data_IF_605475696586
#
_entry.id   IF_605475696586
#
_cell.length_a   1.000
_cell.length_b   1.000
_cell.length_c   1.000
_cell.angle_alpha   90.00
_cell.angle_beta   90.00
_cell.angle_gamma   90.00
#
_symmetry.space_group_name_H-M   'P 1'
#
loop_
_entity.id
_entity.type
_entity.pdbx_description
1 polymer ?
#
# COMPACT_ATOMS: atom_id res chain seq x y z
N UNK A 1 64.93 46.78 -43.55
CA UNK A 1 66.43 46.30 -43.79
C UNK A 1 65.28 44.59 -43.82
N UNK A 2 66.11 43.70 -44.71
CA UNK A 2 66.19 42.06 -44.92
C UNK A 2 65.06 41.44 -43.62
N UNK A 3 64.32 40.99 -44.29
CA UNK A 3 64.03 39.11 -44.59
C UNK A 3 63.91 38.34 -43.63
N UNK A 4 63.16 37.27 -43.33
CA UNK A 4 62.43 36.16 -43.73
C UNK A 4 61.77 35.66 -43.00
N UNK A 5 60.56 35.43 -42.71
CA UNK A 5 60.37 33.77 -43.37
C UNK A 5 60.49 32.86 -42.01
N UNK A 6 59.03 31.98 -42.09
CA UNK A 6 58.92 31.09 -41.70
C UNK A 6 57.97 30.79 -39.91
N UNK A 7 56.57 31.00 -40.50
CA UNK A 7 55.77 29.27 -41.00
C UNK A 7 55.63 28.36 -39.51
N UNK A 8 54.97 28.32 -38.34
CA UNK A 8 54.79 26.81 -37.75
C UNK A 8 53.20 27.34 -37.81
N UNK A 9 52.26 25.84 -38.36
CA UNK A 9 51.07 25.53 -39.01
C UNK A 9 50.46 25.09 -37.56
N UNK A 10 49.27 25.91 -37.32
CA UNK A 10 47.86 25.66 -36.67
C UNK A 10 47.59 24.25 -35.83
N UNK A 11 47.44 23.89 -34.96
CA UNK A 11 46.70 22.74 -34.46
C UNK A 11 45.67 23.47 -33.43
N UNK A 12 44.61 24.07 -33.76
CA UNK A 12 43.45 24.73 -32.51
C UNK A 12 43.12 23.54 -31.82
N UNK A 13 43.09 23.57 -30.48
CA UNK A 13 42.80 23.20 -29.42
C UNK A 13 41.22 23.30 -29.08
N UNK A 14 40.32 21.92 -29.33
CA UNK A 14 38.83 22.23 -30.04
C UNK A 14 38.33 22.95 -28.99
N UNK A 15 37.59 23.67 -28.97
CA UNK A 15 36.28 24.59 -27.95
C UNK A 15 35.25 23.78 -29.08
N UNK A 16 34.56 22.93 -28.60
CA UNK A 16 33.02 22.56 -28.53
C UNK A 16 32.49 22.70 -27.67
N UNK A 17 31.64 23.93 -28.09
CA UNK A 17 30.74 24.44 -27.47
C UNK A 17 29.54 23.82 -26.81
N UNK A 18 29.41 22.58 -26.41
CA UNK A 18 28.37 21.70 -26.09
C UNK A 18 27.56 22.43 -25.38
N UNK A 19 26.36 22.67 -26.18
CA UNK A 19 25.15 23.30 -25.86
C UNK A 19 24.03 22.84 -24.21
N UNK A 20 24.26 23.89 -23.65
CA UNK A 20 23.18 22.91 -22.49
C UNK A 20 21.62 23.62 -22.54
N UNK A 21 21.08 22.19 -23.23
CA UNK A 21 20.14 21.82 -23.34
C UNK A 21 19.85 21.02 -22.07
N UNK A 22 19.36 22.01 -21.05
CA UNK A 22 18.52 22.14 -19.52
C UNK A 22 17.09 21.53 -19.98
N UNK A 23 17.05 20.00 -20.02
CA UNK A 23 15.29 19.60 -20.50
C UNK A 23 15.12 19.53 -19.04
N UNK A 24 14.66 21.05 -18.91
CA UNK A 24 13.77 20.64 -17.86
C UNK A 24 12.19 19.43 -18.07
N UNK A 25 12.59 18.78 -17.71
CA UNK A 25 11.58 17.52 -17.52
C UNK A 25 11.03 18.50 -16.23
N UNK A 26 9.64 19.19 -16.79
CA UNK A 26 8.73 19.66 -16.10
C UNK A 26 7.98 18.40 -16.09
N UNK A 27 8.14 17.47 -15.15
CA UNK A 27 7.25 16.50 -14.37
C UNK A 27 6.06 17.13 -13.39
N UNK A 28 5.39 17.54 -14.55
CA UNK A 28 3.65 17.62 -14.23
C UNK A 28 3.62 16.21 -13.06
N UNK A 29 3.91 16.27 -12.11
CA UNK A 29 2.88 15.61 -11.08
C UNK A 29 1.14 15.44 -11.50
N UNK A 30 1.23 14.82 -12.06
CA UNK A 30 -0.10 14.72 -12.54
C UNK A 30 -0.17 13.84 -11.17
N UNK A 31 -1.36 13.69 -10.63
CA UNK A 31 -1.59 13.15 -8.94
C UNK A 31 -2.57 11.93 -9.56
N UNK A 32 -0.91 10.90 -9.95
CA UNK A 32 -1.51 9.59 -10.34
C UNK A 32 -2.26 8.91 -9.02
N UNK A 33 -3.53 8.43 -9.55
CA UNK A 33 -4.51 7.61 -8.06
C UNK A 33 -3.60 6.43 -8.07
N UNK A 34 -2.59 6.49 -6.73
CA UNK A 34 -0.90 6.01 -6.24
C UNK A 34 -2.10 4.98 -5.39
N UNK A 35 -3.14 4.30 -6.14
CA UNK A 35 -3.94 3.02 -5.52
C UNK A 35 -2.77 1.60 -5.25
N UNK A 36 -3.15 1.27 -3.61
CA UNK A 36 -2.27 -0.17 -3.90
C UNK A 36 -2.73 -1.05 -3.05
N UNK A 37 -2.57 -2.25 -2.75
CA UNK A 37 -3.88 -3.48 -2.21
C UNK A 37 -2.72 -4.41 -1.02
N UNK A 38 -3.57 -4.62 -0.23
CA UNK A 38 -3.47 -5.52 0.68
C UNK A 38 -3.62 -6.68 0.80
N UNK A 39 -2.91 -7.73 0.51
CA UNK A 39 -3.60 -9.38 0.57
C UNK A 39 -3.82 -10.05 1.55
N UNK A 40 -4.37 -11.40 1.83
CA UNK A 40 -4.13 -12.25 2.57
C UNK A 40 -5.42 -13.34 2.55
N UNK A 41 -5.34 -13.55 4.13
CA UNK A 41 -6.35 -14.68 4.38
C UNK A 41 -7.69 -14.27 5.79
N UNK A 42 -8.44 -14.63 5.80
CA UNK A 42 -9.27 -14.37 7.29
C UNK A 42 -9.54 -16.02 7.31
N UNK A 43 -9.16 -16.20 8.79
CA UNK A 43 -9.50 -17.49 9.14
C UNK A 43 -9.54 -17.78 11.02
N UNK A 44 -10.11 -18.70 11.51
CA UNK A 44 -10.19 -18.60 12.67
C UNK A 44 -10.27 -20.63 13.07
N UNK A 45 -10.18 -20.92 13.98
CA UNK A 45 -9.71 -22.17 14.65
C UNK A 45 -10.99 -23.22 14.95
N UNK A 46 -12.21 -22.48 15.17
CA UNK A 46 -13.67 -23.52 15.38
C UNK A 46 -13.59 -23.93 14.15
N UNK A 47 -14.14 -25.52 14.93
CA UNK A 47 -14.62 -26.42 13.59
C UNK A 47 -16.02 -26.51 13.58
N UNK A 48 -16.47 -24.94 12.57
CA UNK A 48 -17.75 -24.98 12.40
C UNK A 48 -18.09 -24.59 11.28
N UNK A 49 -18.92 -24.46 10.32
CA UNK A 49 -19.38 -23.96 8.90
C UNK A 49 -19.86 -22.79 9.23
N UNK A 50 -19.04 -22.07 8.32
CA UNK A 50 -20.00 -20.78 7.94
C UNK A 50 -21.11 -21.01 7.20
N UNK A 51 -22.63 -20.02 7.13
CA UNK A 51 -23.36 -20.15 6.46
C UNK A 51 -22.98 -19.67 4.47
N UNK A 52 -24.13 -19.69 3.80
CA UNK A 52 -23.15 -19.19 2.48
C UNK A 52 -23.40 -17.68 2.68
N UNK A 53 -24.25 -17.52 3.72
CA UNK A 53 -24.47 -16.13 3.50
C UNK A 53 -23.93 -14.94 4.73
N UNK A 54 -22.87 -15.60 4.99
CA UNK A 54 -21.57 -15.18 6.31
C UNK A 54 -21.05 -13.70 5.29
N UNK A 55 -21.16 -12.59 6.30
CA UNK A 55 -20.42 -11.58 5.31
C UNK A 55 -19.28 -11.42 6.05
N UNK A 56 -18.37 -11.05 5.25
CA UNK A 56 -16.64 -10.88 5.21
C UNK A 56 -16.76 -9.29 5.32
N UNK A 57 -16.19 -8.78 6.67
CA UNK A 57 -15.53 -7.66 6.45
C UNK A 57 -14.03 -7.35 6.60
N UNK A 58 -13.21 -6.78 6.11
CA UNK A 58 -11.86 -6.29 6.46
C UNK A 58 -11.67 -4.86 5.79
N UNK A 59 -10.72 -3.98 6.95
CA UNK A 59 -11.00 -2.44 7.30
C UNK A 59 -9.44 -2.41 7.37
N UNK A 60 -9.02 -1.63 6.43
CA UNK A 60 -7.60 -0.50 6.80
C UNK A 60 -7.43 0.26 7.78
N UNK A 61 -7.28 0.09 9.13
CA UNK A 61 -7.62 1.39 10.12
C UNK A 61 -6.33 2.24 10.31
N UNK A 62 -5.98 3.53 10.79
CA UNK A 62 -5.32 4.23 11.00
C UNK A 62 -5.52 3.98 12.39
N UNK A 63 -4.30 3.70 13.66
CA UNK A 63 -4.45 3.67 14.70
C UNK A 63 -3.49 4.11 15.18
N UNK A 64 -3.07 5.21 14.90
CA UNK A 64 -2.07 6.01 15.34
C UNK A 64 -2.69 6.62 16.61
N UNK A 65 -3.55 6.90 17.05
CA UNK A 65 -4.39 7.96 18.21
C UNK A 65 -4.82 6.58 18.78
N UNK A 66 -4.78 6.75 20.22
CA UNK A 66 -5.13 5.56 21.20
C UNK A 66 -6.10 6.05 21.52
N UNK A 67 -5.98 7.24 22.03
CA UNK A 67 -7.65 7.88 22.26
C UNK A 67 -8.86 8.18 21.71
N UNK A 68 -8.74 8.18 20.16
CA UNK A 68 -9.82 8.47 19.35
C UNK A 68 -10.05 7.00 18.72
N UNK A 69 -11.48 6.88 17.99
CA UNK A 69 -11.93 5.81 17.05
C UNK A 69 -10.82 5.85 16.14
N UNK A 70 -10.75 4.70 15.78
CA UNK A 70 -9.82 4.28 14.59
C UNK A 70 -10.11 4.96 13.27
N UNK A 71 -9.59 5.54 12.16
CA UNK A 71 -9.99 6.10 11.22
C UNK A 71 -9.69 5.42 9.77
N UNK A 72 -11.01 4.61 9.35
CA UNK A 72 -11.07 3.61 8.58
C UNK A 72 -10.64 4.38 6.91
N UNK A 73 -9.51 3.97 6.49
CA UNK A 73 -9.32 4.20 4.99
C UNK A 73 -9.71 3.27 3.86
N UNK A 74 -9.58 2.20 4.23
CA UNK A 74 -10.21 1.43 3.07
C UNK A 74 -10.99 -0.15 4.01
N UNK A 75 -12.29 -0.29 3.19
CA UNK A 75 -13.01 -1.40 3.57
C UNK A 75 -13.34 -1.91 2.11
N UNK A 76 -13.53 -3.53 2.19
CA UNK A 76 -14.01 -4.68 1.43
C UNK A 76 -14.95 -5.13 2.08
N UNK A 77 -15.98 -5.63 1.74
CA UNK A 77 -16.96 -6.41 2.22
C UNK A 77 -17.82 -7.61 0.49
N UNK A 78 -17.80 -9.02 1.62
CA UNK A 78 -18.18 -9.99 0.38
C UNK A 78 -19.07 -10.75 0.94
N UNK A 79 -20.12 -11.59 0.64
CA UNK A 79 -20.51 -12.48 1.03
C UNK A 79 -19.60 -14.01 1.10
N UNK A 80 -19.76 -15.27 1.66
CA UNK A 80 -18.64 -16.17 1.58
C UNK A 80 -19.11 -17.35 0.44
N UNK A 81 -20.60 -16.51 -0.27
CA UNK A 81 -21.25 -17.61 -1.10
C UNK A 81 -20.53 -19.22 -1.05
N UNK A 82 -20.63 -19.72 0.63
CA UNK A 82 -20.85 -21.32 0.82
C UNK A 82 -19.05 -21.40 1.05
N UNK A 83 -18.21 -20.41 0.26
CA UNK A 83 -16.36 -20.55 0.60
C UNK A 83 -16.73 -20.74 2.23
N UNK A 84 -15.71 -21.80 2.70
CA UNK A 84 -14.65 -21.85 3.86
C UNK A 84 -13.28 -21.28 4.19
N UNK A 85 -13.55 -20.66 5.53
CA UNK A 85 -12.06 -20.75 5.88
C UNK A 85 -10.99 -21.70 5.57
N UNK A 86 -9.39 -21.14 5.02
CA UNK A 86 -8.87 -19.49 4.77
C UNK A 86 -10.40 -18.91 4.01
N UNK A 87 -10.27 -17.74 4.00
CA UNK A 87 -11.11 -16.76 2.99
C UNK A 87 -10.24 -15.73 2.36
N UNK A 88 -10.18 -15.57 1.30
CA UNK A 88 -8.81 -14.88 0.40
C UNK A 88 -9.63 -13.62 0.58
N UNK A 89 -8.43 -12.13 0.71
CA UNK A 89 -8.96 -11.00 0.27
C UNK A 89 -8.35 -10.21 -0.52
N UNK A 90 -8.66 -9.00 -1.03
CA UNK A 90 -7.85 -7.98 -1.65
C UNK A 90 -8.00 -6.57 -1.25
N UNK A 91 -7.60 -5.84 -0.75
CA UNK A 91 -8.13 -4.25 0.41
C UNK A 91 -7.16 -3.73 -0.77
N UNK A 92 -7.69 -2.59 -1.69
CA UNK A 92 -7.25 -1.58 -2.35
C UNK A 92 -7.28 -0.35 -1.60
N UNK A 93 -6.38 0.17 -1.28
CA UNK A 93 -6.46 1.27 -0.87
C UNK A 93 -5.37 2.57 -1.29
N UNK A 94 -5.92 4.04 -0.92
CA UNK A 94 -4.56 4.79 -1.97
C UNK A 94 -3.79 5.71 -0.93
N UNK A 95 -2.61 5.08 -1.53
CA UNK A 95 -1.34 5.30 -0.82
C UNK A 95 -1.00 6.73 -0.28
N UNK A 96 -1.41 7.78 -0.94
CA UNK A 96 -1.64 9.47 -0.52
C UNK A 96 -2.11 9.73 1.09
N UNK A 97 -3.14 8.35 1.41
CA UNK A 97 -3.57 8.77 2.36
C UNK A 97 -2.55 8.06 3.83
N UNK A 98 -1.77 7.50 3.40
CA UNK A 98 -0.71 6.79 3.90
C UNK A 98 0.32 7.97 4.72
N UNK A 99 0.82 7.97 5.94
CA UNK A 99 1.57 8.76 6.60
C UNK A 99 2.83 8.11 7.24
N UNK A 100 3.83 8.62 6.78
CA UNK A 100 4.94 7.56 7.40
C UNK A 100 5.07 7.16 9.11
N UNK A 101 5.01 8.20 9.70
CA UNK A 101 4.69 8.36 11.26
C UNK A 101 3.36 7.78 11.68
N UNK A 102 2.76 7.01 11.08
CA UNK A 102 1.21 6.84 11.17
C UNK A 102 1.30 5.44 11.71
N UNK A 103 0.73 4.79 12.26
CA UNK A 103 0.57 3.39 12.45
C UNK A 103 -0.81 2.53 11.67
N UNK A 104 -0.95 1.64 11.18
CA UNK A 104 -2.00 1.14 10.53
C UNK A 104 -2.04 -0.19 10.47
N UNK A 105 -3.63 -0.64 10.85
CA UNK A 105 -3.77 -2.13 10.94
C UNK A 105 -5.21 -2.43 10.34
N UNK A 106 -4.94 -3.77 10.25
CA UNK A 106 -6.29 -4.26 9.37
C UNK A 106 -7.03 -5.08 10.62
N UNK A 107 -8.95 -4.86 10.27
CA UNK A 107 -9.77 -5.05 10.91
C UNK A 107 -10.46 -6.22 9.96
N UNK A 108 -10.45 -7.46 10.40
CA UNK A 108 -11.59 -8.36 9.82
C UNK A 108 -12.79 -8.61 10.78
N UNK A 109 -13.82 -8.84 10.22
CA UNK A 109 -14.76 -9.20 11.01
C UNK A 109 -15.73 -9.95 10.27
N UNK A 110 -16.62 -11.31 11.08
CA UNK A 110 -17.62 -11.96 10.11
C UNK A 110 -18.74 -11.56 10.72
N UNK A 111 -19.88 -11.39 10.10
CA UNK A 111 -21.29 -11.62 10.83
C UNK A 111 -22.25 -11.96 9.43
N UNK A 112 -23.11 -12.79 10.30
CA UNK A 112 -24.24 -13.92 10.07
C UNK A 112 -25.28 -13.39 10.48
N UNK A 113 -26.34 -13.64 9.50
CA UNK A 113 -27.65 -12.27 10.15
C UNK A 113 -27.92 -11.23 10.58
N UNK A 114 -26.70 -10.15 10.23
CA UNK A 114 -26.51 -9.03 10.95
C UNK A 114 -25.94 -8.70 12.49
N UNK A 115 -25.51 -10.29 13.15
CA UNK A 115 -24.97 -10.49 14.28
C UNK A 115 -23.30 -10.67 14.04
N UNK A 116 -22.48 -10.05 14.77
CA UNK A 116 -21.11 -10.03 15.01
C UNK A 116 -20.50 -12.13 15.54
N UNK A 117 -20.16 -12.28 14.44
CA UNK A 117 -19.77 -13.87 14.90
C UNK A 117 -18.27 -14.41 15.46
N UNK A 118 -17.41 -13.35 14.25
CA UNK A 118 -16.14 -13.31 14.31
C UNK A 118 -15.18 -11.78 14.34
N UNK A 119 -14.36 -11.85 15.10
CA UNK A 119 -13.51 -10.74 15.09
C UNK A 119 -11.85 -10.73 15.33
N UNK A 120 -11.05 -10.29 14.71
CA UNK A 120 -9.44 -10.44 15.12
C UNK A 120 -9.59 -9.53 16.40
N UNK A 121 -9.00 -10.20 17.80
CA UNK A 121 -8.71 -9.45 18.90
C UNK A 121 -7.18 -8.91 18.95
N UNK A 122 -6.37 -9.19 17.69
CA UNK A 122 -4.88 -9.16 18.14
C UNK A 122 -4.75 -7.92 17.32
N UNK A 123 -4.58 -7.10 17.24
CA UNK A 123 -3.06 -5.99 16.27
C UNK A 123 -2.79 -6.47 15.11
N UNK A 124 -3.07 -6.24 13.65
CA UNK A 124 -2.27 -6.98 12.67
C UNK A 124 -2.10 -5.71 12.03
N UNK A 125 -0.67 -5.14 12.30
CA UNK A 125 -0.01 -4.19 11.71
C UNK A 125 0.28 -4.13 10.51
N UNK A 126 0.61 -3.16 9.45
CA UNK A 126 0.90 -2.96 8.18
C UNK A 126 1.47 -1.83 7.46
N UNK A 127 1.81 -1.91 6.28
CA UNK A 127 2.41 -1.03 5.49
C UNK A 127 3.44 0.31 6.42
N UNK A 128 3.59 0.40 7.70
CA UNK A 128 4.85 1.06 7.99
C UNK A 128 4.89 0.38 9.30
N UNK A 129 4.75 -0.85 9.67
CA UNK A 129 5.29 -1.36 10.54
C UNK A 129 6.51 -1.88 10.26
N UNK A 130 7.85 -2.80 10.81
CA UNK A 130 8.85 -3.32 10.36
C UNK A 130 9.19 -3.76 9.21
N UNK A 131 8.40 -4.64 9.04
CA UNK A 131 8.56 -5.56 7.58
C UNK A 131 7.69 -5.33 6.45
N UNK A 132 7.08 -3.53 6.52
CA UNK A 132 6.25 -3.23 5.31
C UNK A 132 5.11 -4.18 5.13
N UNK A 133 4.37 -4.96 5.63
CA UNK A 133 3.48 -5.93 5.46
C UNK A 133 2.67 -4.92 4.68
N UNK A 134 2.32 -5.91 3.26
CA UNK A 134 1.17 -5.64 2.31
C UNK A 134 0.59 -7.49 2.46
N UNK A 135 1.09 -8.57 2.92
CA UNK A 135 -0.07 -9.74 2.87
C UNK A 135 0.23 -10.22 4.00
N UNK A 136 -1.01 -10.79 4.30
CA UNK A 136 -1.27 -10.91 6.17
C UNK A 136 -2.41 -11.87 6.29
N UNK A 137 -1.70 -13.06 7.37
CA UNK A 137 -3.19 -14.09 7.15
C UNK A 137 -3.68 -13.43 8.76
N UNK A 138 -5.07 -13.20 8.61
CA UNK A 138 -5.58 -12.45 9.65
C UNK A 138 -6.41 -13.88 10.33
N UNK A 139 -5.84 -14.17 11.61
CA UNK A 139 -6.81 -15.18 12.30
C UNK A 139 -7.80 -14.54 13.52
N UNK A 140 -8.76 -14.84 13.41
CA UNK A 140 -10.33 -14.44 14.30
C UNK A 140 -10.68 -15.21 14.80
N UNK A 141 -11.40 -14.39 15.78
CA UNK A 141 -12.23 -15.43 17.32
C UNK A 141 -13.31 -15.50 17.17
N UNK A 142 -14.16 -16.53 17.81
CA UNK A 142 -15.20 -16.55 18.17
C UNK A 142 -15.64 -15.70 19.09
N UNK A 143 -17.40 -14.60 18.90
CA UNK A 143 -17.64 -13.82 19.76
C UNK A 143 -18.75 -14.67 20.16
N UNK A 144 -19.18 -14.72 21.96
CA UNK A 144 -20.03 -15.41 22.96
C UNK A 144 -21.16 -15.22 21.97
#
# INVERSE_FOLDING_TARGET
MKKTLLLVTSLLFGAALVGCQTSQNTEMESAEASMKTITGTVAYRERIALPPHAVVTVALEDVSLADAPAKVLAKQTFETEGKQVPLAFELSYNSNDIKPNHRYSLRARIEVDGKLRFINDTSIPVITDAEQTHEANIRLVGTR
#
